data_IF_140498104399
#
_entry.id   IF_140498104399
#
_cell.length_a   1.000
_cell.length_b   1.000
_cell.length_c   1.000
_cell.angle_alpha   90.00
_cell.angle_beta   90.00
_cell.angle_gamma   90.00
#
_symmetry.space_group_name_H-M   'P 1'
#
loop_
_entity.id
_entity.type
_entity.pdbx_description
1 polymer ?
#
# COMPACT_ATOMS: atom_id res chain seq x y z
N UNK A 1 18.19 30.62 68.84
CA UNK A 1 18.94 31.02 67.11
C UNK A 1 19.35 29.93 66.40
N UNK A 2 19.20 28.53 66.71
CA UNK A 2 19.51 27.23 65.64
C UNK A 2 17.97 26.70 64.86
N UNK A 3 17.37 27.20 64.62
CA UNK A 3 15.63 27.20 64.06
C UNK A 3 15.83 28.02 62.84
N UNK A 4 15.99 29.12 62.82
CA UNK A 4 16.60 29.70 61.47
C UNK A 4 17.76 29.51 60.31
N UNK A 5 18.90 28.80 60.77
CA UNK A 5 19.39 28.07 60.37
C UNK A 5 19.11 26.87 59.24
N UNK A 6 18.16 25.94 59.82
CA UNK A 6 17.75 24.79 59.76
C UNK A 6 16.73 25.33 58.64
N UNK A 7 15.84 25.71 58.69
CA UNK A 7 14.70 26.44 57.62
C UNK A 7 15.34 26.80 56.14
N UNK A 8 16.66 27.43 56.03
CA UNK A 8 17.58 28.16 55.03
C UNK A 8 18.08 26.94 54.43
N UNK A 9 18.89 25.48 55.28
CA UNK A 9 18.90 24.41 54.56
C UNK A 9 17.29 23.56 53.31
N UNK A 10 16.87 23.71 54.10
CA UNK A 10 15.88 22.88 53.54
C UNK A 10 15.04 23.75 52.47
N UNK A 11 15.00 24.75 52.75
CA UNK A 11 14.70 26.13 51.42
C UNK A 11 15.50 25.75 50.27
N UNK A 12 16.89 25.62 50.48
CA UNK A 12 17.93 25.13 50.01
C UNK A 12 17.61 23.71 48.69
N UNK A 13 17.39 22.92 49.80
CA UNK A 13 17.26 21.66 49.47
C UNK A 13 16.21 21.51 48.60
N UNK A 14 15.25 22.25 48.99
CA UNK A 14 13.27 22.39 48.22
C UNK A 14 14.20 22.63 46.46
N UNK A 15 14.30 23.85 46.38
CA UNK A 15 14.96 24.58 45.36
C UNK A 15 15.67 24.05 44.73
N UNK A 16 16.88 23.03 44.98
CA UNK A 16 17.48 22.21 44.47
C UNK A 16 16.69 21.05 43.59
N UNK A 17 15.75 20.46 45.01
CA UNK A 17 14.72 19.22 43.94
C UNK A 17 13.83 19.58 42.36
N UNK A 18 13.18 21.18 42.67
CA UNK A 18 12.16 21.67 41.88
C UNK A 18 12.93 21.62 40.81
N UNK A 19 14.39 22.07 40.70
CA UNK A 19 15.21 22.47 39.37
C UNK A 19 15.57 21.00 38.85
N UNK A 20 15.68 19.87 39.67
CA UNK A 20 15.71 19.02 39.41
C UNK A 20 14.73 18.19 38.89
N UNK A 21 13.60 18.39 39.11
CA UNK A 21 12.19 17.88 38.51
C UNK A 21 11.98 18.13 37.18
N UNK A 22 12.50 19.70 36.84
CA UNK A 22 12.38 20.80 35.90
C UNK A 22 13.23 19.90 34.72
N UNK A 23 14.21 19.05 34.99
CA UNK A 23 15.43 19.49 33.69
C UNK A 23 15.17 18.24 33.42
N UNK A 24 14.08 17.43 33.28
CA UNK A 24 13.43 16.00 33.04
C UNK A 24 12.15 16.25 32.38
N UNK A 25 11.88 17.44 31.92
CA UNK A 25 10.73 17.44 30.84
C UNK A 25 11.62 18.62 29.49
N UNK A 26 13.20 18.51 29.39
CA UNK A 26 13.58 18.72 28.32
C UNK A 26 13.52 17.68 27.16
N UNK A 27 12.73 16.50 27.39
CA UNK A 27 12.99 15.51 26.28
C UNK A 27 12.35 16.16 24.84
N UNK A 28 13.03 16.90 24.43
CA UNK A 28 12.70 17.81 22.95
C UNK A 28 12.48 16.68 22.09
N UNK A 29 11.23 17.42 21.22
CA UNK A 29 10.99 16.77 20.07
C UNK A 29 12.06 15.96 19.30
N UNK A 30 11.75 14.55 19.36
CA UNK A 30 12.74 13.54 18.93
C UNK A 30 12.15 12.77 17.79
N UNK A 31 13.05 12.96 16.53
CA UNK A 31 13.19 12.49 15.25
C UNK A 31 12.73 10.91 15.47
N UNK A 32 11.45 10.78 15.16
CA UNK A 32 10.96 8.96 15.11
C UNK A 32 10.82 8.71 13.64
N UNK A 33 11.66 7.22 13.28
CA UNK A 33 11.59 6.86 11.72
C UNK A 33 10.84 5.41 12.21
N UNK A 34 9.71 5.47 11.48
CA UNK A 34 9.30 3.91 11.86
C UNK A 34 9.16 3.30 9.99
N UNK A 35 9.20 2.15 10.23
CA UNK A 35 9.18 1.09 8.67
C UNK A 35 8.05 0.09 9.38
N UNK A 36 7.27 0.01 8.05
CA UNK A 36 6.37 -0.95 7.91
C UNK A 36 6.03 -1.68 6.81
N UNK A 37 5.97 -2.75 6.80
CA UNK A 37 5.03 -3.65 5.33
C UNK A 37 3.83 -3.96 5.54
N UNK A 38 3.16 -3.79 4.34
CA UNK A 38 1.96 -4.42 4.40
C UNK A 38 1.55 -5.92 4.40
N UNK A 39 2.46 -6.79 4.01
CA UNK A 39 2.14 -7.86 3.67
C UNK A 39 3.48 -8.38 4.65
N UNK A 40 3.81 -9.60 5.32
CA UNK A 40 4.58 -10.04 5.62
C UNK A 40 4.73 -11.35 4.87
N UNK A 41 4.06 -11.91 4.49
CA UNK A 41 4.19 -13.12 3.46
C UNK A 41 3.73 -12.37 1.93
N UNK A 42 4.35 -13.56 1.16
CA UNK A 42 4.35 -12.97 -0.40
C UNK A 42 4.59 -14.38 -1.30
N UNK A 43 3.58 -14.60 -2.27
CA UNK A 43 3.70 -15.54 -3.02
C UNK A 43 4.27 -14.88 -4.43
N UNK A 44 5.69 -15.63 -4.60
CA UNK A 44 6.70 -15.40 -5.76
C UNK A 44 5.75 -14.26 -6.87
N UNK A 45 6.85 -13.53 -6.95
CA UNK A 45 5.73 -12.34 -7.87
C UNK A 45 5.39 -11.41 -7.46
N UNK A 46 4.18 -11.46 -6.53
CA UNK A 46 3.33 -10.76 -5.85
C UNK A 46 4.36 -9.58 -5.04
N UNK A 47 3.70 -8.56 -5.05
CA UNK A 47 3.89 -7.42 -4.51
C UNK A 47 3.55 -6.30 -3.33
N UNK A 48 4.80 -6.15 -2.40
CA UNK A 48 4.35 -5.74 -1.16
C UNK A 48 4.99 -4.18 -0.84
N UNK A 49 4.09 -3.00 -0.19
CA UNK A 49 4.70 -2.12 -0.19
C UNK A 49 5.55 -1.75 1.74
N UNK A 50 6.64 -1.58 1.23
CA UNK A 50 7.50 -0.93 2.52
C UNK A 50 6.98 0.35 2.78
N UNK A 51 6.65 1.11 3.65
CA UNK A 51 6.15 2.67 4.08
C UNK A 51 6.61 2.91 5.12
N UNK A 52 7.99 3.80 4.94
CA UNK A 52 8.56 4.61 5.79
C UNK A 52 8.06 5.90 6.35
N UNK A 53 7.98 5.73 7.27
CA UNK A 53 7.77 7.32 7.92
C UNK A 53 8.25 7.89 8.64
N UNK A 54 8.75 9.15 8.64
CA UNK A 54 9.84 9.82 9.38
C UNK A 54 9.06 11.51 9.71
N UNK A 55 8.78 11.54 11.54
CA UNK A 55 7.85 12.28 11.98
C UNK A 55 9.64 13.78 12.41
N UNK A 56 9.92 14.45 12.52
CA UNK A 56 10.76 15.52 12.63
C UNK A 56 10.26 16.62 13.01
N UNK A 57 11.11 18.15 13.08
CA UNK A 57 10.78 18.98 12.83
C UNK A 57 10.91 19.52 11.83
N UNK A 58 10.29 20.59 11.29
CA UNK A 58 9.54 21.56 10.20
C UNK A 58 10.94 22.18 9.62
N UNK A 59 11.89 22.52 10.36
CA UNK A 59 13.63 23.03 10.15
C UNK A 59 14.52 22.10 9.87
N UNK A 60 14.59 20.92 9.90
CA UNK A 60 15.28 20.04 10.07
C UNK A 60 15.49 19.45 8.14
N UNK A 61 16.58 19.66 7.80
CA UNK A 61 16.93 18.63 6.67
C UNK A 61 16.92 17.10 6.44
N UNK A 62 15.92 16.65 5.45
CA UNK A 62 15.94 15.23 5.34
C UNK A 62 16.31 14.77 4.35
N UNK A 63 17.28 13.75 4.88
CA UNK A 63 17.86 12.77 3.64
C UNK A 63 17.78 11.33 3.20
N UNK A 64 16.75 10.89 2.58
CA UNK A 64 16.14 9.60 2.22
C UNK A 64 17.26 8.91 1.64
N UNK A 65 17.01 7.56 2.30
CA UNK A 65 18.01 6.48 1.69
C UNK A 65 17.98 6.48 0.13
N UNK A 66 19.32 6.32 -0.15
CA UNK A 66 19.41 6.44 -1.79
C UNK A 66 19.34 4.95 -2.59
N UNK A 67 17.77 4.05 -1.77
CA UNK A 67 17.60 2.82 -2.33
C UNK A 67 17.44 3.00 -4.14
N UNK A 68 17.51 1.81 -4.84
CA UNK A 68 17.55 1.85 -6.50
C UNK A 68 16.49 0.58 -6.65
N UNK A 69 17.50 -0.45 -7.11
CA UNK A 69 16.96 -1.65 -7.38
C UNK A 69 16.41 -2.49 -6.42
N UNK A 70 17.28 -2.93 -5.24
CA UNK A 70 17.22 -3.88 -4.32
C UNK A 70 17.62 -3.14 -2.93
N UNK A 71 16.29 -3.83 -2.08
CA UNK A 71 16.60 -3.50 -0.67
C UNK A 71 18.14 -4.69 0.13
N UNK A 72 18.12 -5.88 -0.54
CA UNK A 72 18.46 -6.89 0.13
C UNK A 72 18.93 -8.04 -1.21
N UNK A 73 19.47 -8.77 -1.11
CA UNK A 73 19.88 -9.87 -2.26
C UNK A 73 18.29 -10.38 -2.36
N UNK A 74 17.77 -10.52 -3.43
CA UNK A 74 16.37 -11.82 -3.62
C UNK A 74 15.05 -10.68 -3.16
N UNK A 75 15.70 -9.43 -2.80
CA UNK A 75 14.00 -8.34 -2.86
C UNK A 75 14.08 -7.14 -4.08
N UNK A 76 14.04 -7.46 -4.91
CA UNK A 76 13.52 -6.06 -5.76
C UNK A 76 13.12 -5.04 -5.14
N UNK A 77 13.20 -3.27 -6.10
CA UNK A 77 12.47 -2.62 -5.76
C UNK A 77 11.61 -2.32 -6.97
N UNK A 78 10.57 -2.35 -7.34
CA UNK A 78 9.64 -2.16 -8.62
C UNK A 78 9.39 -0.82 -8.89
N UNK A 79 8.74 -0.08 -7.60
CA UNK A 79 8.71 1.35 -7.83
C UNK A 79 9.41 2.52 -6.56
N UNK A 80 9.30 3.87 -6.13
CA UNK A 80 10.11 4.47 -5.51
C UNK A 80 8.96 5.73 -5.56
N UNK A 81 7.81 5.36 -4.58
CA UNK A 81 6.56 6.46 -4.70
C UNK A 81 7.48 7.83 -4.20
N UNK A 82 6.98 9.11 -5.09
CA UNK A 82 7.14 10.54 -4.25
C UNK A 82 6.84 10.26 -3.06
N UNK A 83 7.86 11.34 -1.74
CA UNK A 83 7.14 11.23 -0.77
C UNK A 83 6.06 12.14 -0.84
N UNK A 84 5.53 11.66 0.42
CA UNK A 84 4.21 12.74 1.00
C UNK A 84 5.03 13.64 2.17
N UNK A 85 4.43 14.76 2.19
CA UNK A 85 4.70 15.61 3.10
C UNK A 85 3.62 16.27 3.85
N UNK A 86 3.55 15.89 5.56
CA UNK A 86 2.27 16.70 6.06
C UNK A 86 3.21 17.46 7.36
N UNK A 87 2.72 18.64 7.31
CA UNK A 87 2.40 19.10 8.78
C UNK A 87 2.20 19.16 9.55
N UNK A 88 2.57 19.14 10.90
CA UNK A 88 1.70 18.61 11.71
C UNK A 88 1.77 19.70 12.80
N UNK A 89 0.71 19.76 14.08
CA UNK A 89 1.39 20.66 15.14
C UNK A 89 1.30 22.16 14.47
N UNK A 90 0.60 22.70 13.94
CA UNK A 90 0.23 24.19 13.08
C UNK A 90 1.57 24.77 12.64
N UNK A 91 2.58 23.50 11.83
CA UNK A 91 3.47 23.61 11.12
C UNK A 91 5.03 23.70 12.04
N UNK A 92 5.05 22.87 12.63
CA UNK A 92 6.34 23.14 13.88
C UNK A 92 6.56 21.68 13.44
N UNK A 93 6.15 20.62 13.22
CA UNK A 93 6.72 19.51 12.61
C UNK A 93 6.15 18.90 11.34
N UNK A 94 6.81 17.60 10.96
CA UNK A 94 6.79 17.49 10.05
C UNK A 94 6.86 15.72 9.67
N UNK A 95 5.27 15.74 9.07
CA UNK A 95 5.13 13.84 8.73
C UNK A 95 5.69 13.45 7.49
N UNK A 96 7.14 13.34 7.18
CA UNK A 96 7.13 12.26 5.61
C UNK A 96 6.68 11.27 5.35
N UNK A 97 6.25 11.04 4.49
CA UNK A 97 6.10 9.78 3.99
C UNK A 97 6.47 8.92 2.97
N UNK A 98 7.41 7.95 2.29
CA UNK A 98 8.06 7.57 1.15
C UNK A 98 7.17 5.93 1.47
N UNK A 99 6.87 5.51 0.16
CA UNK A 99 6.58 4.11 0.05
C UNK A 99 7.26 3.17 -1.32
N UNK A 100 7.97 1.88 -0.59
CA UNK A 100 8.81 1.35 -1.69
C UNK A 100 7.71 0.65 -2.26
N UNK A 101 7.37 -0.08 -2.98
CA UNK A 101 6.72 -1.31 -3.94
C UNK A 101 8.20 -2.07 -4.38
N UNK A 102 7.88 -3.55 -2.96
CA UNK A 102 8.80 -4.72 -3.67
C UNK A 102 8.07 -6.17 -4.36
N UNK A 103 9.09 -6.35 -4.42
CA UNK A 103 8.70 -8.15 -5.08
C UNK A 103 9.83 -9.12 -4.49
N UNK A 104 9.73 -10.55 -4.59
CA UNK A 104 10.47 -11.48 -5.03
C UNK A 104 10.44 -12.77 -5.57
N UNK A 105 11.37 -12.63 -6.24
CA UNK A 105 11.39 -14.22 -7.51
C UNK A 105 11.90 -15.44 -6.56
N UNK A 106 12.35 -15.16 -5.15
CA UNK A 106 12.81 -16.79 -4.85
C UNK A 106 12.00 -16.92 -3.31
N UNK A 107 11.83 -18.08 -3.29
CA UNK A 107 11.01 -18.46 -1.94
C UNK A 107 11.99 -18.83 -0.70
N UNK A 108 11.91 -17.64 -0.17
CA UNK A 108 12.91 -17.84 1.19
C UNK A 108 12.52 -17.03 2.06
N UNK A 109 12.72 -16.29 3.48
CA UNK A 109 12.44 -16.01 4.42
C UNK A 109 13.85 -15.03 4.61
N UNK A 110 13.16 -13.72 4.17
CA UNK A 110 14.33 -12.25 4.09
C UNK A 110 14.17 -11.40 5.55
N UNK A 111 15.21 -11.46 5.40
CA UNK A 111 15.25 -10.19 6.46
C UNK A 111 16.02 -8.67 5.92
N UNK A 112 15.55 -7.62 5.97
CA UNK A 112 15.16 -6.06 5.68
C UNK A 112 15.57 -5.60 6.76
N UNK A 113 17.12 -5.12 6.36
CA UNK A 113 17.94 -4.55 7.21
C UNK A 113 17.20 -2.73 8.02
N UNK A 114 17.51 -2.37 8.87
CA UNK A 114 16.97 -1.29 9.32
C UNK A 114 17.35 -0.27 8.28
N UNK A 115 16.38 0.80 7.75
CA UNK A 115 16.42 1.48 6.32
C UNK A 115 17.35 2.59 7.78
N UNK A 116 18.01 3.58 6.74
CA UNK A 116 19.12 5.02 7.56
C UNK A 116 18.59 6.00 6.42
N UNK A 117 18.42 6.72 7.26
CA UNK A 117 18.31 8.13 7.05
C UNK A 117 18.73 8.94 7.76
N UNK A 118 18.98 10.26 7.17
CA UNK A 118 19.88 11.41 7.35
C UNK A 118 19.17 12.74 8.19
N UNK A 119 18.82 13.12 9.33
CA UNK A 119 18.48 14.47 9.97
C UNK A 119 19.17 15.32 10.14
N UNK A 120 19.54 16.53 9.54
CA UNK A 120 21.06 17.55 9.93
C UNK A 120 22.09 16.64 9.60
N UNK A 121 22.32 15.67 9.07
CA UNK A 121 23.56 14.57 8.71
C UNK A 121 23.83 13.82 10.20
N UNK A 122 22.71 13.87 11.03
CA UNK A 122 22.55 12.89 11.76
C UNK A 122 21.66 11.75 11.68
N UNK A 123 22.60 10.31 11.72
CA UNK A 123 22.01 8.97 11.29
C UNK A 123 20.93 8.88 12.25
N UNK A 124 19.45 8.02 11.70
CA UNK A 124 18.33 7.43 12.06
C UNK A 124 18.13 6.50 11.56
N UNK A 125 17.88 4.96 12.30
CA UNK A 125 17.67 3.88 11.77
C UNK A 125 15.35 3.59 11.69
N UNK A 126 14.91 2.86 10.88
CA UNK A 126 14.15 2.57 11.25
C UNK A 126 13.85 0.96 11.98
N UNK A 127 13.13 0.34 12.09
CA UNK A 127 12.96 -0.76 12.55
C UNK A 127 13.21 -2.10 11.49
N UNK A 128 14.02 -3.11 11.59
CA UNK A 128 14.02 -4.01 11.07
C UNK A 128 13.06 -4.63 10.58
N UNK A 129 12.72 -5.20 8.83
CA UNK A 129 11.26 -5.80 9.06
C UNK A 129 11.51 -7.43 8.53
N UNK A 130 10.57 -8.31 8.29
CA UNK A 130 11.02 -9.64 7.98
C UNK A 130 10.05 -9.92 6.57
N UNK A 131 10.21 -10.49 5.73
CA UNK A 131 9.27 -11.19 4.45
C UNK A 131 9.52 -12.31 4.26
N UNK A 132 8.34 -12.99 4.40
CA UNK A 132 8.31 -14.60 3.84
C UNK A 132 7.97 -14.92 2.51
N UNK A 133 8.32 -15.38 1.40
CA UNK A 133 8.21 -15.39 0.42
C UNK A 133 7.68 -17.01 -0.12
N UNK A 134 6.62 -17.19 -0.45
CA UNK A 134 6.11 -18.63 -0.66
C UNK A 134 6.11 -19.30 -2.75
N UNK A 135 6.46 -20.11 -2.43
CA UNK A 135 6.13 -20.73 -3.76
C UNK A 135 5.35 -22.06 -3.92
N UNK A 136 3.71 -21.79 -4.50
CA UNK A 136 3.12 -22.51 -5.14
C UNK A 136 3.58 -23.72 -4.71
N UNK A 137 3.01 -25.05 -4.38
CA UNK A 137 3.65 -26.52 -4.43
C UNK A 137 2.66 -26.64 -5.40
N UNK A 138 3.49 -27.25 -6.13
CA UNK A 138 3.10 -28.01 -7.60
C UNK A 138 2.70 -29.59 -7.59
N UNK A 139 2.49 -30.60 -8.38
CA UNK A 139 2.22 -31.67 -8.03
C UNK A 139 2.85 -32.10 -9.12
N UNK A 140 4.20 -32.05 -9.54
CA UNK A 140 5.78 -32.83 -10.58
C UNK A 140 5.21 -34.26 -10.32
N UNK A 141 4.32 -34.94 -9.49
CA UNK A 141 4.60 -36.36 -9.41
C UNK A 141 3.22 -36.84 -10.11
N UNK A 142 2.23 -36.06 -10.78
CA UNK A 142 0.61 -36.35 -11.43
C UNK A 142 0.72 -35.26 -12.44
N UNK A 143 1.71 -35.45 -13.56
CA UNK A 143 2.01 -34.41 -14.81
C UNK A 143 0.61 -34.03 -16.07
N UNK A 144 -0.27 -35.54 -15.61
CA UNK A 144 -1.17 -35.52 -16.39
C UNK A 144 -2.61 -34.79 -15.49
N UNK A 145 -2.53 -34.68 -14.32
CA UNK A 145 -3.35 -33.47 -13.80
C UNK A 145 -2.86 -32.12 -13.85
N UNK A 146 -2.29 -31.77 -14.90
CA UNK A 146 -2.42 -30.61 -15.28
C UNK A 146 -3.86 -30.25 -16.16
N UNK A 147 -4.59 -28.80 -15.48
CA UNK A 147 -5.72 -28.33 -16.12
C UNK A 147 -5.23 -28.06 -17.18
N UNK A 148 -5.81 -28.50 -18.44
CA UNK A 148 -5.57 -27.99 -19.66
C UNK A 148 -6.26 -26.47 -19.76
N UNK A 149 -5.80 -26.10 -21.22
CA UNK A 149 -6.00 -24.16 -21.33
C UNK A 149 -7.93 -24.40 -21.22
N UNK A 150 -7.77 -23.84 -19.95
CA UNK A 150 -9.64 -23.36 -19.68
C UNK A 150 -10.21 -23.47 -21.27
N UNK A 151 -11.55 -23.89 -21.85
CA UNK A 151 -12.00 -24.00 -22.77
C UNK A 151 -12.81 -22.89 -22.67
N UNK A 152 -12.88 -22.26 -23.55
CA UNK A 152 -13.56 -21.19 -24.15
C UNK A 152 -14.98 -21.46 -23.81
N UNK A 153 -15.92 -20.98 -23.12
CA UNK A 153 -17.15 -20.73 -22.31
C UNK A 153 -18.28 -20.50 -23.99
N UNK A 154 -18.62 -21.71 -23.99
CA UNK A 154 -19.77 -21.55 -25.24
C UNK A 154 -20.33 -20.73 -24.25
N UNK A 155 -21.19 -19.77 -24.83
CA UNK A 155 -22.27 -18.95 -24.40
C UNK A 155 -23.58 -19.66 -25.12
N UNK A 156 -24.44 -20.19 -24.38
CA UNK A 156 -25.53 -20.94 -25.08
C UNK A 156 -26.24 -19.84 -25.54
N UNK A 157 -26.82 -19.68 -27.19
CA UNK A 157 -28.09 -18.43 -27.72
C UNK A 157 -29.05 -19.03 -26.97
N UNK A 158 -29.22 -17.90 -26.28
CA UNK A 158 -30.65 -17.77 -25.61
C UNK A 158 -32.26 -17.20 -26.49
N UNK A 159 -33.16 -17.75 -26.50
CA UNK A 159 -34.05 -16.80 -27.10
C UNK A 159 -34.39 -15.78 -26.62
N UNK A 160 -33.82 -14.49 -25.86
CA UNK A 160 -33.26 -13.35 -26.21
C UNK A 160 -32.36 -12.62 -26.94
N UNK A 161 -31.91 -13.79 -27.42
CA UNK A 161 -30.75 -13.23 -28.68
C UNK A 161 -31.05 -13.55 -29.50
N UNK A 162 -32.44 -14.23 -29.85
CA UNK A 162 -32.73 -14.45 -31.13
C UNK A 162 -34.21 -13.73 -31.85
N UNK A 163 -35.23 -13.51 -30.41
CA UNK A 163 -36.31 -12.67 -30.06
C UNK A 163 -36.07 -11.37 -31.38
N UNK A 164 -35.11 -10.91 -31.26
CA UNK A 164 -35.21 -9.91 -31.87
C UNK A 164 -35.21 -9.73 -33.60
N UNK A 165 -34.89 -10.98 -34.01
CA UNK A 165 -34.79 -11.30 -35.42
C UNK A 165 -35.94 -12.06 -35.52
N UNK A 166 -36.49 -13.21 -34.87
CA UNK A 166 -37.52 -13.72 -35.19
C UNK A 166 -38.98 -12.69 -35.34
N UNK A 167 -39.35 -11.53 -34.41
CA UNK A 167 -40.19 -10.28 -34.56
C UNK A 167 -39.80 -9.80 -35.89
N UNK A 168 -39.06 -9.53 -35.85
CA UNK A 168 -38.62 -8.86 -37.31
C UNK A 168 -38.77 -8.97 -39.14
N UNK A 169 -38.30 -10.99 -38.63
CA UNK A 169 -39.23 -11.23 -39.87
C UNK A 169 -40.29 -11.44 -39.86
N UNK A 170 -41.24 -11.91 -38.65
CA UNK A 170 -42.82 -11.90 -38.77
C UNK A 170 -43.49 -10.17 -39.22
N UNK A 171 -42.68 -9.38 -38.94
CA UNK A 171 -43.16 -8.23 -38.89
C UNK A 171 -43.25 -8.02 -40.70
N UNK A 172 -42.05 -7.88 -40.94
CA UNK A 172 -42.00 -8.48 -42.92
C UNK A 172 -42.72 -9.07 -43.47
N UNK A 173 -42.98 -10.20 -43.11
CA UNK A 173 -44.06 -11.22 -43.43
C UNK A 173 -45.43 -10.47 -43.94
N UNK A 174 -45.89 -10.23 -42.71
CA UNK A 174 -46.91 -9.19 -42.42
C UNK A 174 -47.52 -8.14 -43.14
N UNK A 175 -46.41 -7.20 -43.61
CA UNK A 175 -46.32 -5.76 -44.28
C UNK A 175 -46.48 -6.78 -45.50
N UNK A 176 -45.88 -7.41 -46.17
CA UNK A 176 -45.63 -8.36 -47.66
C UNK A 176 -47.14 -8.58 -48.02
N UNK A 177 -47.81 -9.56 -46.83
CA UNK A 177 -49.01 -10.12 -46.88
C UNK A 177 -49.95 -9.06 -46.94
N UNK A 178 -50.55 -7.48 -46.17
CA UNK A 178 -50.29 -6.41 -46.70
C UNK A 178 -50.80 -5.71 -48.01
N UNK A 179 -49.36 -5.89 -47.71
CA UNK A 179 -48.58 -4.94 -49.55
C UNK A 179 -49.15 -5.72 -50.53
N UNK A 180 -49.82 -7.47 -50.58
CA UNK A 180 -50.21 -8.07 -51.16
C UNK A 180 -51.56 -8.37 -51.39
N UNK A 181 -52.48 -7.94 -50.21
CA UNK A 181 -53.90 -7.89 -50.07
C UNK A 181 -54.01 -6.53 -50.95
N UNK A 182 -53.53 -5.46 -50.49
CA UNK A 182 -54.02 -4.02 -50.82
C UNK A 182 -53.80 -4.40 -52.61
N UNK A 183 -52.35 -4.68 -53.10
CA UNK A 183 -52.74 -4.87 -54.37
C UNK A 183 -53.74 -5.98 -55.26
N UNK A 184 -54.29 -6.35 -54.75
CA UNK A 184 -54.98 -7.04 -55.27
C UNK A 184 -56.61 -7.02 -55.16
N UNK A 185 -56.69 -6.18 -54.03
CA UNK A 185 -57.96 -5.41 -53.28
C UNK A 185 -58.18 -3.96 -54.73
N UNK A 186 -57.21 -3.34 -54.82
CA UNK A 186 -56.97 -2.24 -55.84
C UNK A 186 -57.10 -2.98 -57.79
N UNK A 187 -56.65 -4.75 -57.91
CA UNK A 187 -56.89 -4.84 -59.26
C UNK A 187 -58.71 -5.22 -58.90
N UNK A 188 -59.35 -5.76 -57.73
CA UNK A 188 -60.59 -5.87 -57.70
C UNK A 188 -61.67 -4.81 -58.39
N UNK A 189 -60.86 -3.93 -58.42
CA UNK A 189 -61.85 -2.54 -57.92
C UNK A 189 -62.26 -2.37 -59.71
#
# INVERSE_FOLDING_TARGET
MKIIHTSKKFLKILACATILLTAHQAKAQQVTVDASIDSLQLLIGEQAKIKLEVSMDANQKLTLPALRDTIVRGVEILDIAKPDTQMLNDGRRMLIKQEYTITSFDSALYYLPPLEILVNNQAYRSKALALKVYSIPVDTLHPEQFFGPKTVREVPITWEDVSAIVWLTLLMLALAGLSYYLYLSLIHI
#
